data_IF_889615192897
#
_entry.id   IF_889615192897
#
_cell.length_a   1.000
_cell.length_b   1.000
_cell.length_c   1.000
_cell.angle_alpha   90.00
_cell.angle_beta   90.00
_cell.angle_gamma   90.00
#
_symmetry.space_group_name_H-M   'P 1'
#
loop_
_entity.id
_entity.type
_entity.pdbx_description
1 polymer ?
#
# COMPACT_ATOMS: atom_id res chain seq x y z
N UNK A 1 19.51 -10.87 15.92
CA UNK A 1 19.35 -10.63 14.90
C UNK A 1 20.28 -10.23 13.93
N UNK A 2 19.80 -10.17 12.89
CA UNK A 2 21.37 -9.45 11.86
C UNK A 2 20.86 -8.18 11.88
N UNK A 3 22.07 -7.07 12.08
CA UNK A 3 22.03 -5.67 12.07
C UNK A 3 21.10 -5.04 11.23
N UNK A 4 20.42 -4.10 10.81
CA UNK A 4 19.33 -3.53 10.10
C UNK A 4 20.77 -3.23 8.94
N UNK A 5 21.63 -2.59 8.83
CA UNK A 5 22.17 -2.00 7.97
C UNK A 5 23.31 -3.34 7.22
N UNK A 6 23.27 -4.44 7.84
CA UNK A 6 23.94 -5.19 7.18
C UNK A 6 23.15 -6.53 6.32
N UNK A 7 21.90 -5.75 6.25
CA UNK A 7 20.96 -6.55 4.44
C UNK A 7 21.97 -6.32 3.49
N UNK A 8 22.18 -7.02 2.95
CA UNK A 8 22.32 -6.97 1.31
C UNK A 8 21.64 -5.87 0.30
N UNK A 9 22.30 -5.13 -0.16
CA UNK A 9 21.59 -4.00 -1.17
C UNK A 9 21.41 -4.80 -2.52
N UNK A 10 20.29 -4.76 -3.44
CA UNK A 10 20.26 -4.63 -4.45
C UNK A 10 19.55 -3.27 -5.69
N UNK A 11 19.75 -3.61 -6.90
CA UNK A 11 19.86 -2.66 -7.76
C UNK A 11 20.80 -2.16 -8.06
N UNK A 12 20.60 -0.97 -9.36
CA UNK A 12 21.36 -0.40 -9.83
C UNK A 12 21.59 1.13 -9.90
N UNK A 13 20.32 2.18 -9.38
CA UNK A 13 20.35 3.40 -8.77
C UNK A 13 21.21 3.70 -8.18
N UNK A 14 21.75 4.92 -8.69
CA UNK A 14 23.02 5.79 -7.27
C UNK A 14 21.87 6.47 -6.54
N UNK A 15 22.38 6.63 -5.57
CA UNK A 15 21.75 7.25 -4.40
C UNK A 15 22.39 8.61 -4.08
N UNK A 16 21.76 9.80 -3.49
CA UNK A 16 22.76 10.82 -3.28
C UNK A 16 24.06 10.40 -1.68
N UNK A 17 24.80 11.22 -1.97
CA UNK A 17 25.48 11.06 -0.84
C UNK A 17 24.59 11.19 0.46
N UNK A 18 23.63 12.20 0.38
CA UNK A 18 22.79 12.52 1.76
C UNK A 18 22.17 11.12 2.18
N UNK A 19 21.62 10.78 1.73
CA UNK A 19 20.85 9.31 1.20
C UNK A 19 21.70 8.09 2.36
N UNK A 20 23.09 8.09 1.68
CA UNK A 20 23.68 7.26 1.83
C UNK A 20 24.53 7.42 3.67
N UNK A 21 24.65 8.25 3.27
CA UNK A 21 25.14 8.73 4.95
C UNK A 21 23.95 8.48 5.78
N UNK A 22 22.60 9.37 5.72
CA UNK A 22 21.72 9.01 6.48
C UNK A 22 21.22 7.43 6.59
N UNK A 23 20.96 6.52 5.79
CA UNK A 23 20.35 5.55 5.81
C UNK A 23 21.77 4.54 6.94
N UNK A 24 22.71 4.68 6.61
CA UNK A 24 23.22 4.06 7.74
C UNK A 24 23.00 4.55 9.25
N UNK A 25 23.14 5.76 9.69
CA UNK A 25 22.82 6.49 11.09
C UNK A 25 21.59 5.78 11.14
N UNK A 26 20.52 5.91 10.62
CA UNK A 26 19.24 5.76 10.85
C UNK A 26 19.08 4.43 11.23
N UNK A 27 19.44 3.27 10.56
CA UNK A 27 19.72 1.65 10.78
C UNK A 27 20.01 1.60 12.38
N UNK A 28 21.25 2.10 12.45
CA UNK A 28 22.43 1.70 13.50
C UNK A 28 22.20 2.14 14.87
N UNK A 29 21.15 3.30 14.44
CA UNK A 29 20.83 4.35 15.99
C UNK A 29 19.18 3.56 16.18
N UNK A 30 18.70 2.91 15.04
CA UNK A 30 17.25 2.42 15.51
C UNK A 30 17.40 1.15 16.31
N UNK A 31 18.39 0.23 15.63
CA UNK A 31 19.01 -1.15 15.95
C UNK A 31 19.24 -1.01 17.86
N UNK A 32 20.06 0.25 18.06
CA UNK A 32 20.87 0.33 18.87
C UNK A 32 19.71 0.82 20.11
N UNK A 33 18.67 1.84 20.07
CA UNK A 33 17.56 1.84 21.20
C UNK A 33 16.10 0.58 21.22
N UNK A 34 16.90 -0.71 20.25
CA UNK A 34 16.03 -1.80 20.56
C UNK A 34 14.70 -1.76 19.80
N UNK A 35 14.43 -0.24 18.80
CA UNK A 35 13.40 -0.13 18.01
C UNK A 35 13.15 -0.97 17.08
N UNK A 36 13.82 -1.79 16.43
CA UNK A 36 14.34 -3.02 15.14
C UNK A 36 13.39 -4.19 16.21
N UNK A 37 13.72 -4.74 17.29
CA UNK A 37 13.24 -5.89 17.59
C UNK A 37 11.61 -5.52 18.60
N UNK A 38 11.56 -4.55 18.87
CA UNK A 38 10.21 -3.69 19.43
C UNK A 38 9.18 -3.86 18.43
N UNK A 39 9.58 -3.43 17.44
CA UNK A 39 8.47 -3.27 16.25
C UNK A 39 8.86 -4.09 15.11
N UNK A 40 7.70 -4.93 15.28
CA UNK A 40 6.88 -6.40 14.38
C UNK A 40 6.27 -6.18 13.04
N UNK A 41 5.66 -6.83 13.05
CA UNK A 41 5.28 -6.64 11.33
C UNK A 41 4.05 -5.73 11.06
N UNK A 42 3.35 -5.36 9.88
CA UNK A 42 2.34 -4.64 9.60
C UNK A 42 0.74 -4.99 10.35
N UNK A 43 0.42 -4.98 11.28
CA UNK A 43 -0.60 -5.55 11.42
C UNK A 43 -2.17 -5.52 10.88
N UNK A 44 -2.28 -4.41 10.36
CA UNK A 44 -3.18 -3.98 9.72
C UNK A 44 -3.09 -2.54 8.65
N UNK A 45 -3.22 -2.48 7.56
CA UNK A 45 -3.51 -1.63 6.54
C UNK A 45 -5.13 -0.77 6.62
N UNK A 46 -4.74 0.34 6.11
CA UNK A 46 -6.22 1.45 6.69
C UNK A 46 -6.28 2.10 5.48
N UNK A 47 -7.71 1.42 4.49
CA UNK A 47 -8.28 2.24 3.43
C UNK A 47 -9.58 3.55 3.69
N UNK A 48 -9.72 4.17 3.41
CA UNK A 48 -11.35 5.00 3.02
C UNK A 48 -11.52 5.05 1.50
N UNK A 49 -12.88 5.18 1.86
CA UNK A 49 -13.46 5.20 0.44
C UNK A 49 -14.72 6.73 0.49
N UNK A 50 -15.70 6.27 -0.68
CA UNK A 50 -16.69 7.83 -0.18
C UNK A 50 -17.82 6.97 0.65
N UNK A 51 -18.79 7.83 1.20
CA UNK A 51 -20.02 7.71 1.41
C UNK A 51 -20.67 6.58 0.22
N UNK A 52 -21.41 5.49 0.61
CA UNK A 52 -21.87 4.50 -0.71
C UNK A 52 -21.21 3.82 -0.72
N UNK A 53 -20.00 3.66 -0.96
CA UNK A 53 -18.71 2.69 -1.75
C UNK A 53 -18.32 1.55 -0.91
N UNK A 54 -18.21 1.45 0.40
CA UNK A 54 -17.81 0.68 0.97
C UNK A 54 -18.61 -1.13 0.69
N UNK A 55 -19.44 -1.11 0.59
CA UNK A 55 -20.43 -2.74 0.14
C UNK A 55 -19.61 -2.90 -1.22
N UNK A 56 -19.72 -2.05 -2.15
CA UNK A 56 -18.95 -2.28 -3.37
C UNK A 56 -17.47 -2.80 -3.30
N UNK A 57 -16.57 -1.95 -2.70
CA UNK A 57 -14.88 -1.70 -2.68
C UNK A 57 -14.78 -3.31 -2.06
N UNK A 58 -15.86 -3.40 -0.80
CA UNK A 58 -15.60 -5.03 -0.02
C UNK A 58 -15.25 -6.14 -0.93
N UNK A 59 -16.62 -6.03 -1.81
CA UNK A 59 -16.93 -6.87 -2.79
C UNK A 59 -15.88 -7.48 -4.03
N UNK A 60 -15.13 -5.76 -4.36
CA UNK A 60 -14.24 -6.40 -5.25
C UNK A 60 -13.14 -6.40 -4.64
N UNK A 61 -12.46 -5.90 -3.54
CA UNK A 61 -11.71 -6.91 -2.64
C UNK A 61 -11.84 -8.30 -2.47
N UNK A 62 -13.12 -8.77 -1.98
CA UNK A 62 -13.36 -10.08 -1.71
C UNK A 62 -13.17 -11.25 -2.84
N UNK A 63 -13.70 -10.36 -4.01
CA UNK A 63 -13.08 -11.24 -5.22
C UNK A 63 -11.72 -11.52 -5.87
N UNK A 64 -10.93 -10.09 -5.54
CA UNK A 64 -9.60 -9.85 -6.63
C UNK A 64 -8.79 -10.13 -5.34
N UNK A 65 -8.93 -10.36 -4.50
CA UNK A 65 -7.96 -10.60 -3.21
C UNK A 65 -8.47 -12.11 -2.49
N UNK A 66 -7.72 -12.38 -1.37
CA UNK A 66 -8.10 -13.32 -0.69
C UNK A 66 -8.92 -13.39 0.21
N UNK A 67 -9.11 -11.92 0.76
CA UNK A 67 -9.45 -11.19 2.02
C UNK A 67 -10.83 -11.66 1.93
N UNK A 68 -11.32 -12.46 3.37
CA UNK A 68 -12.50 -11.93 3.37
C UNK A 68 -13.28 -10.81 4.51
N UNK A 69 -14.48 -10.58 4.04
CA UNK A 69 -15.15 -10.20 5.47
C UNK A 69 -15.60 -10.74 6.55
N UNK A 70 -15.21 -9.94 7.81
CA UNK A 70 -14.97 -10.63 8.89
C UNK A 70 -16.40 -9.92 9.70
N UNK A 71 -16.18 -8.44 9.88
CA UNK A 71 -17.28 -7.62 11.08
C UNK A 71 -17.23 -6.40 10.27
N UNK A 72 -18.28 -5.46 10.79
CA UNK A 72 -18.31 -4.02 10.78
C UNK A 72 -18.42 -3.96 11.94
N UNK A 73 -17.12 -2.59 12.43
CA UNK A 73 -17.49 -1.63 13.29
C UNK A 73 -17.99 -0.29 13.18
N UNK A 74 -18.92 -0.13 14.17
CA UNK A 74 -19.81 1.24 13.72
C UNK A 74 -19.57 2.57 14.66
N UNK A 75 -19.36 3.33 14.52
CA UNK A 75 -19.11 4.45 15.32
C UNK A 75 -19.99 6.23 14.88
N UNK A 76 -19.88 6.72 15.26
CA UNK A 76 -20.71 7.99 15.33
C UNK A 76 -20.52 8.51 13.86
N UNK A 77 -19.34 8.66 13.37
CA UNK A 77 -18.74 9.02 12.19
C UNK A 77 -18.34 8.27 10.94
N UNK A 78 -18.18 7.03 11.43
CA UNK A 78 -17.72 5.73 10.55
C UNK A 78 -17.71 4.33 10.72
N UNK A 79 -17.91 3.76 9.65
CA UNK A 79 -18.12 2.30 9.21
C UNK A 79 -16.80 2.02 9.22
N UNK A 80 -15.93 0.98 9.42
CA UNK A 80 -14.80 0.23 9.77
C UNK A 80 -15.33 -1.48 9.18
N UNK A 81 -15.14 -1.75 8.13
CA UNK A 81 -15.21 -2.96 7.63
C UNK A 81 -13.80 -3.86 7.92
N UNK A 82 -14.08 -4.79 8.76
CA UNK A 82 -12.86 -5.80 8.61
C UNK A 82 -12.24 -6.57 7.37
N UNK A 83 -11.20 -6.88 7.15
CA UNK A 83 -11.38 -7.93 5.84
C UNK A 83 -10.41 -9.08 6.52
N UNK A 84 -10.11 -9.84 6.33
CA UNK A 84 -9.06 -10.70 7.31
C UNK A 84 -8.67 -12.17 6.38
N UNK A 85 -7.67 -12.38 5.80
CA UNK A 85 -7.06 -13.81 5.58
C UNK A 85 -7.22 -14.86 6.71
N UNK A 86 -6.43 -14.22 7.55
CA UNK A 86 -5.81 -15.63 8.91
C UNK A 86 -4.97 -14.34 9.15
N UNK A 87 -4.42 -14.97 10.34
CA UNK A 87 -3.56 -14.43 11.73
C UNK A 87 -2.47 -14.22 11.12
N UNK A 88 -1.78 -14.31 10.21
CA UNK A 88 -0.23 -14.24 9.63
C UNK A 88 0.02 -12.71 8.54
N UNK A 89 -0.96 -12.81 7.87
CA UNK A 89 -1.39 -11.79 6.98
C UNK A 89 -1.93 -10.75 7.39
N UNK A 90 -1.56 -9.27 7.57
CA UNK A 90 -2.25 -7.84 7.45
C UNK A 90 -3.57 -8.25 7.53
N UNK A 91 -4.42 -7.53 8.36
CA UNK A 91 -5.42 -7.12 7.86
C UNK A 91 -6.15 -5.82 7.39
N UNK A 92 -7.39 -5.68 6.26
CA UNK A 92 -7.18 -4.81 5.70
C UNK A 92 -8.42 -3.84 5.86
N UNK A 93 -8.55 -2.81 6.89
CA UNK A 93 -9.59 -1.79 7.46
C UNK A 93 -10.32 -1.12 6.42
N UNK A 94 -11.44 -1.24 5.55
CA UNK A 94 -12.14 -0.41 4.64
C UNK A 94 -12.63 0.48 5.51
N UNK A 95 -12.66 1.78 5.20
CA UNK A 95 -13.24 2.35 6.41
C UNK A 95 -14.43 3.67 5.06
N UNK A 96 -15.46 3.72 6.36
CA UNK A 96 -16.22 4.72 5.15
C UNK A 96 -16.96 5.90 6.31
N UNK A 97 -17.05 6.89 6.09
CA UNK A 97 -17.76 8.00 6.25
C UNK A 97 -19.04 8.36 6.13
N UNK A 98 -19.60 8.34 7.29
CA UNK A 98 -21.38 8.57 7.46
C UNK A 98 -21.65 10.00 6.55
N UNK A 99 -21.37 11.03 7.11
CA UNK A 99 -21.39 12.56 6.75
C UNK A 99 -20.65 12.82 5.54
N UNK A 100 -20.81 12.71 4.34
CA UNK A 100 -19.59 13.26 2.86
C UNK A 100 -19.53 14.89 3.65
N UNK A 101 -19.80 15.40 4.67
CA UNK A 101 -19.13 16.54 4.94
C UNK A 101 -18.13 16.69 6.06
N UNK A 102 -17.83 15.95 6.48
CA UNK A 102 -17.01 15.34 7.94
C UNK A 102 -16.12 16.36 7.05
N UNK A 103 -15.54 17.31 7.91
CA UNK A 103 -13.86 17.67 7.80
C UNK A 103 -12.75 17.02 8.59
N UNK A 104 -12.09 16.47 8.21
CA UNK A 104 -10.68 16.09 8.52
C UNK A 104 -9.07 15.80 8.30
N UNK A 105 -8.27 15.67 8.49
CA UNK A 105 -6.69 16.17 7.94
C UNK A 105 -6.67 15.23 6.84
N UNK A 106 -7.41 14.25 6.70
CA UNK A 106 -7.31 13.07 5.40
C UNK A 106 -7.84 13.92 4.04
N UNK A 107 -9.17 14.22 4.37
CA UNK A 107 -9.81 14.50 3.68
C UNK A 107 -9.28 16.22 3.02
N UNK A 108 -8.77 16.83 3.71
CA UNK A 108 -8.29 18.13 3.43
C UNK A 108 -6.81 18.02 2.61
N UNK A 109 -5.99 16.69 3.04
CA UNK A 109 -5.07 16.05 2.28
C UNK A 109 -5.32 15.75 0.69
N UNK A 110 -6.67 15.28 0.66
CA UNK A 110 -7.09 15.25 -0.97
C UNK A 110 -7.29 16.33 -1.91
N UNK A 111 -8.48 17.37 -0.68
CA UNK A 111 -9.00 18.51 -1.24
C UNK A 111 -7.67 19.47 -1.55
N UNK A 112 -6.44 19.72 -2.04
CA UNK A 112 -5.56 20.73 -2.34
C UNK A 112 -4.81 19.96 -3.88
N UNK A 113 -5.64 18.70 -4.42
CA UNK A 113 -4.84 18.05 -5.48
C UNK A 113 -6.14 17.89 -6.36
N UNK A 114 -6.01 18.35 -7.73
CA UNK A 114 -7.35 18.47 -8.90
C UNK A 114 -7.96 17.23 -8.65
N UNK A 115 -7.75 15.97 -9.12
CA UNK A 115 -7.97 14.36 -8.72
C UNK A 115 -8.36 14.38 -7.38
N UNK A 116 -7.92 14.11 -6.13
CA UNK A 116 -8.31 13.99 -4.95
C UNK A 116 -9.26 14.92 -4.37
N UNK A 117 -9.44 16.22 -4.94
CA UNK A 117 -10.77 16.63 -4.83
C UNK A 117 -11.93 16.20 -4.89
N UNK A 118 -12.29 15.40 -6.22
CA UNK A 118 -13.37 14.89 -6.58
C UNK A 118 -13.73 13.56 -5.87
N UNK A 119 -13.07 13.34 -4.90
CA UNK A 119 -13.16 11.93 -4.32
C UNK A 119 -12.36 12.21 -2.87
N UNK A 120 -12.50 13.26 -2.33
CA UNK A 120 -11.99 13.74 -0.71
C UNK A 120 -11.95 12.72 0.32
N UNK A 121 -12.95 12.05 0.75
CA UNK A 121 -12.68 10.85 1.33
C UNK A 121 -12.30 9.93 1.36
N UNK A 122 -11.84 9.50 -0.11
CA UNK A 122 -11.15 8.38 -0.23
C UNK A 122 -9.85 8.06 -0.62
N UNK A 123 -9.00 7.36 0.35
CA UNK A 123 -7.29 7.57 0.03
C UNK A 123 -6.94 5.92 1.22
N UNK A 124 -6.11 6.00 0.77
CA UNK A 124 -5.13 5.08 1.43
C UNK A 124 -4.55 6.36 2.62
N UNK A 125 -5.00 5.77 4.04
CA UNK A 125 -4.38 6.06 5.05
C UNK A 125 -3.13 5.67 5.38
N UNK A 126 -2.51 4.64 5.55
CA UNK A 126 -1.63 3.94 6.05
C UNK A 126 -1.53 2.72 6.80
N UNK A 127 -0.65 2.56 8.04
CA UNK A 127 0.00 0.80 8.56
C UNK A 127 -0.13 1.17 9.15
N UNK A 128 -0.46 0.25 10.20
CA UNK A 128 -0.06 -0.28 11.86
C UNK A 128 0.40 -1.02 12.21
N UNK A 129 1.50 -1.21 12.62
CA UNK A 129 2.37 -2.09 12.97
C UNK A 129 2.19 -2.64 14.41
N UNK A 130 2.53 -4.01 14.60
CA UNK A 130 2.87 -4.76 15.68
C UNK A 130 3.89 -4.31 16.47
N UNK A 131 3.68 -3.72 17.87
CA UNK A 131 5.24 -3.88 18.79
C UNK A 131 4.81 -4.50 19.94
N UNK A 132 5.80 -4.94 20.82
CA UNK A 132 6.33 -5.81 21.66
C UNK A 132 5.58 -4.56 23.03
N UNK A 133 5.87 -3.19 22.74
CA UNK A 133 5.45 -2.39 24.30
C UNK A 133 5.44 -1.21 23.59
N UNK A 134 3.86 -0.81 23.44
CA UNK A 134 3.85 0.73 22.82
C UNK A 134 4.45 1.94 23.77
N UNK A 135 4.23 1.93 24.84
CA UNK A 135 5.21 2.94 25.36
C UNK A 135 6.68 3.49 25.00
N UNK A 136 8.07 2.53 25.37
CA UNK A 136 8.88 2.18 24.99
C UNK A 136 8.70 2.68 23.26
N UNK A 137 8.26 1.98 22.80
CA UNK A 137 8.84 2.55 21.02
C UNK A 137 7.94 4.41 20.75
N UNK A 138 6.61 4.30 21.50
CA UNK A 138 6.07 5.83 21.05
C UNK A 138 7.42 7.04 22.34
N UNK A 139 7.66 6.19 23.04
CA UNK A 139 9.02 7.44 24.02
C UNK A 139 9.98 7.71 22.92
N UNK A 140 10.79 6.57 22.81
CA UNK A 140 12.19 6.17 21.80
C UNK A 140 11.51 7.28 20.58
N UNK A 141 10.56 6.85 20.07
CA UNK A 141 10.22 7.88 18.63
C UNK A 141 10.18 9.24 19.13
N UNK A 142 9.67 9.69 20.44
CA UNK A 142 9.17 10.97 20.49
C UNK A 142 10.70 11.60 20.41
N UNK A 143 11.76 10.75 21.77
CA UNK A 143 13.18 11.39 21.21
C UNK A 143 13.75 11.27 19.82
N UNK A 144 13.19 10.74 19.13
CA UNK A 144 13.99 11.07 17.77
C UNK A 144 13.18 12.18 16.80
N UNK A 145 12.39 13.37 17.68
CA UNK A 145 11.09 14.38 17.15
C UNK A 145 9.78 13.43 16.33
N UNK A 146 9.57 12.63 16.38
CA UNK A 146 8.56 12.00 15.72
C UNK A 146 7.28 12.57 16.36
N UNK A 147 6.17 13.20 15.91
CA UNK A 147 4.94 14.15 15.88
C UNK A 147 3.70 12.96 16.36
N UNK A 148 3.12 12.40 17.35
CA UNK A 148 1.61 11.55 17.61
C UNK A 148 0.65 12.45 17.51
N UNK A 149 -0.10 12.11 17.13
CA UNK A 149 -1.40 12.08 17.47
C UNK A 149 -1.57 12.46 19.17
N UNK A 150 -2.39 13.77 19.81
CA UNK A 150 -2.72 12.91 21.19
C UNK A 150 -3.93 12.33 21.00
N UNK A 151 -4.40 11.88 22.34
CA UNK A 151 -5.92 10.83 22.82
C UNK A 151 -6.81 11.24 22.32
N UNK A 152 -6.92 12.78 22.40
CA UNK A 152 -8.28 13.71 22.21
C UNK A 152 -8.09 13.72 20.29
N UNK A 153 -7.12 13.39 19.80
CA UNK A 153 -7.54 13.57 18.27
C UNK A 153 -7.28 12.26 17.65
N UNK A 154 -6.93 11.44 18.14
CA UNK A 154 -7.29 9.72 18.10
C UNK A 154 -9.12 9.63 18.44
N UNK A 155 -9.43 9.80 19.30
CA UNK A 155 -10.76 10.12 19.45
C UNK A 155 -11.34 10.53 18.27
N UNK A 156 -11.06 11.92 18.23
CA UNK A 156 -11.60 12.28 17.41
C UNK A 156 -11.70 11.70 15.41
N UNK A 157 -10.49 11.08 15.41
CA UNK A 157 -10.30 10.40 14.21
C UNK A 157 -11.21 9.02 14.27
N UNK A 158 -11.53 8.82 15.54
CA UNK A 158 -12.24 7.63 16.16
C UNK A 158 -11.86 5.88 15.66
N UNK A 159 -10.37 6.40 15.80
CA UNK A 159 -9.54 4.97 16.21
C UNK A 159 -9.20 4.54 17.23
N UNK A 160 -9.25 3.48 17.30
CA UNK A 160 -8.87 2.60 19.01
C UNK A 160 -7.77 3.34 19.89
N UNK A 161 -8.38 3.66 20.79
CA UNK A 161 -7.42 4.90 22.05
C UNK A 161 -5.82 3.76 22.45
N UNK A 162 -5.98 2.84 22.26
CA UNK A 162 -5.13 1.95 22.46
C UNK A 162 -3.66 2.02 21.42
N UNK A 163 -3.99 3.00 20.03
CA UNK A 163 -2.94 2.93 19.14
C UNK A 163 -2.09 4.22 19.54
N UNK A 164 -1.32 4.00 19.20
CA UNK A 164 -0.54 5.70 18.68
C UNK A 164 -0.52 5.54 17.32
N UNK A 165 -0.55 6.52 17.12
CA UNK A 165 -0.78 7.21 15.35
C UNK A 165 0.04 8.19 15.27
N UNK A 166 1.58 8.40 14.27
CA UNK A 166 2.43 9.60 14.22
C UNK A 166 1.01 10.57 12.95
N UNK A 167 1.72 11.55 13.02
CA UNK A 167 1.14 12.84 12.16
C UNK A 167 1.25 12.40 10.51
N UNK A 168 0.19 12.49 9.61
CA UNK A 168 0.66 12.11 8.49
C UNK A 168 1.62 12.65 7.90
N UNK A 169 2.62 11.87 7.49
CA UNK A 169 3.89 11.98 6.41
C UNK A 169 4.23 13.56 5.75
N UNK A 170 4.84 14.30 5.89
CA UNK A 170 4.75 15.54 5.02
C UNK A 170 5.09 14.86 3.56
N UNK A 171 5.65 13.41 3.41
CA UNK A 171 6.65 13.25 2.17
C UNK A 171 5.36 12.55 1.26
N UNK A 172 4.48 11.74 2.33
CA UNK A 172 4.10 10.91 1.69
C UNK A 172 2.48 10.70 1.94
N UNK A 173 1.92 11.41 2.68
CA UNK A 173 0.67 11.86 3.20
C UNK A 173 -0.05 10.76 4.42
N UNK A 174 0.83 9.80 4.37
CA UNK A 174 0.06 8.50 5.17
C UNK A 174 0.61 8.62 6.73
N UNK A 175 0.26 7.78 7.53
CA UNK A 175 -0.03 7.70 9.00
C UNK A 175 0.76 6.47 9.37
N UNK A 176 2.01 6.44 10.69
CA UNK A 176 2.13 4.86 10.71
C UNK A 176 1.59 5.00 11.89
N UNK A 177 1.11 3.70 12.53
CA UNK A 177 0.77 3.38 13.71
C UNK A 177 1.43 2.05 14.64
N UNK A 178 0.99 2.28 15.57
CA UNK A 178 1.49 1.29 16.32
C UNK A 178 0.48 0.68 17.56
N UNK A 179 0.59 -0.31 17.39
CA UNK A 179 -0.23 -1.64 18.25
C UNK A 179 -0.15 -2.34 19.08
N UNK A 180 0.11 -2.37 20.59
CA UNK A 180 0.87 -3.40 21.50
C UNK A 180 0.06 -4.57 20.88
N UNK A 181 0.22 -5.64 20.13
CA UNK A 181 -0.25 -6.96 20.57
C UNK A 181 1.04 -8.21 20.57
N UNK A 182 0.24 -8.72 21.17
CA UNK A 182 1.85 -10.37 21.29
C UNK A 182 0.67 -10.96 19.93
N UNK A 183 1.88 -11.70 19.31
CA UNK A 183 1.64 -12.56 18.26
C UNK A 183 0.58 -14.03 18.47
N UNK A 184 0.30 -14.31 19.26
CA UNK A 184 -0.49 -15.51 20.23
C UNK A 184 -1.66 -14.62 20.46
N UNK A 185 -2.18 -13.04 20.03
CA UNK A 185 -3.49 -12.74 20.68
C UNK A 185 -4.21 -12.87 19.56
N UNK A 186 -5.45 -12.88 19.43
CA UNK A 186 -6.23 -12.56 18.47
C UNK A 186 -6.38 -11.15 17.83
N UNK A 187 -6.99 -10.94 16.58
CA UNK A 187 -6.48 -9.64 16.39
C UNK A 187 -8.01 -9.36 16.04
N UNK A 188 -8.27 -8.43 17.26
CA UNK A 188 -9.95 -7.67 17.75
C UNK A 188 -9.49 -6.07 17.74
N UNK A 189 -10.65 -5.57 17.33
CA UNK A 189 -10.74 -4.13 16.96
C UNK A 189 -11.44 -3.72 18.04
N UNK A 190 -11.49 -2.85 19.15
CA UNK A 190 -12.37 -2.76 19.98
C UNK A 190 -12.52 -0.98 20.00
N UNK A 191 -13.56 -0.73 19.03
CA UNK A 191 -13.47 0.40 18.79
C UNK A 191 -15.63 0.31 18.38
N UNK A 192 -15.99 1.26 18.58
CA UNK A 192 -17.67 1.00 18.15
C UNK A 192 -18.75 -0.03 18.43
N UNK A 193 -19.49 -0.15 17.87
CA UNK A 193 -20.68 -1.31 17.88
C UNK A 193 -19.90 -2.24 16.84
N UNK A 194 -19.72 -3.62 17.39
CA UNK A 194 -19.32 -4.35 16.27
C UNK A 194 -20.64 -5.51 15.72
N UNK A 195 -20.81 -5.44 14.65
CA UNK A 195 -21.79 -6.23 14.04
C UNK A 195 -21.45 -6.63 12.70
N UNK A 196 -21.97 -7.55 11.73
CA UNK A 196 -22.51 -7.85 11.00
C UNK A 196 -23.70 -7.74 10.09
N UNK A 197 -23.01 -6.24 9.24
CA UNK A 197 -24.08 -5.85 8.32
C UNK A 197 -23.92 -6.42 7.29
N UNK A 198 -25.54 -6.58 6.45
CA UNK A 198 -26.12 -7.35 5.89
C UNK A 198 -25.59 -7.22 4.44
N UNK A 199 -25.89 -5.88 3.77
CA UNK A 199 -25.26 -5.30 2.52
C UNK A 199 -23.50 -5.97 2.64
N UNK A 200 -22.80 -5.72 3.41
CA UNK A 200 -21.35 -5.96 3.50
C UNK A 200 -21.42 -8.12 2.92
N UNK A 201 -21.90 -8.08 4.02
CA UNK A 201 -22.21 -10.36 3.87
C UNK A 201 -22.56 -10.45 2.59
N UNK A 202 -23.93 -10.08 2.23
CA UNK A 202 -24.04 -10.25 0.54
C UNK A 202 -22.91 -9.87 -0.47
N UNK A 203 -22.43 -8.71 -0.32
CA UNK A 203 -21.29 -8.33 -1.21
C UNK A 203 -19.90 -9.58 -0.79
N UNK A 204 -19.94 -9.85 0.45
CA UNK A 204 -18.79 -10.76 0.70
C UNK A 204 -19.12 -11.82 0.14
N UNK A 205 -20.24 -13.06 0.54
CA UNK A 205 -20.66 -14.00 -0.01
C UNK A 205 -20.78 -13.94 -1.51
N UNK A 206 -21.37 -13.35 -2.25
CA UNK A 206 -21.38 -13.35 -3.59
C UNK A 206 -19.90 -13.47 -4.50
N UNK A 207 -19.05 -12.33 -3.18
CA UNK A 207 -17.76 -12.57 -3.92
C UNK A 207 -16.71 -13.94 -3.77
N UNK A 208 -17.04 -14.44 -2.45
CA UNK A 208 -16.41 -15.16 -2.09
C UNK A 208 -16.61 -17.01 -2.74
N UNK A 209 -17.87 -16.74 -3.12
CA UNK A 209 -18.93 -17.74 -4.00
C UNK A 209 -18.15 -17.94 -5.60
N UNK A 210 -18.09 -16.39 -6.15
CA UNK A 210 -17.35 -16.43 -7.30
C UNK A 210 -16.32 -16.77 -7.26
N UNK A 211 -15.38 -16.71 -6.23
CA UNK A 211 -13.68 -16.54 -6.39
C UNK A 211 -13.53 -18.19 -6.12
N UNK A 212 -14.55 -18.74 -5.30
CA UNK A 212 -14.01 -20.21 -5.12
C UNK A 212 -14.89 -21.33 -6.13
N UNK A 213 -16.07 -20.86 -7.48
CA UNK A 213 -16.32 -21.49 -8.37
C UNK A 213 -15.06 -21.06 -9.41
N UNK A 214 -14.62 -20.11 -9.64
CA UNK A 214 -13.33 -19.50 -10.41
C UNK A 214 -11.92 -20.35 -10.00
N UNK A 215 -12.03 -21.00 -8.70
CA UNK A 215 -10.89 -21.79 -8.36
C UNK A 215 -9.56 -20.40 -8.28
N UNK A 216 -9.80 -19.53 -7.78
CA UNK A 216 -9.09 -18.40 -7.76
C UNK A 216 -8.77 -18.64 -6.35
N UNK A 217 -9.72 -18.95 -5.18
CA UNK A 217 -9.41 -18.81 -3.51
C UNK A 217 -7.88 -19.85 -3.50
N UNK A 218 -7.30 -20.74 -3.93
CA UNK A 218 -6.18 -21.54 -3.90
C UNK A 218 -4.91 -20.65 -4.80
N UNK A 219 -4.92 -19.85 -5.65
CA UNK A 219 -4.33 -18.87 -6.27
C UNK A 219 -3.74 -17.85 -5.59
N UNK A 220 -4.48 -17.00 -5.34
CA UNK A 220 -4.31 -15.47 -4.81
C UNK A 220 -3.77 -15.60 -3.52
N UNK A 221 -2.65 -15.27 -3.34
CA UNK A 221 -2.02 -15.17 -1.69
C UNK A 221 -2.07 -14.32 -1.21
N UNK A 222 -1.65 -13.86 0.06
CA UNK A 222 -1.57 -12.20 0.69
C UNK A 222 -0.67 -11.45 0.00
N UNK A 223 -1.22 -10.15 0.15
CA UNK A 223 -0.38 -8.65 -0.47
C UNK A 223 1.29 -9.07 -0.27
N UNK A 224 2.13 -8.68 -1.33
CA UNK A 224 3.44 -9.12 -1.63
C UNK A 224 3.76 -7.39 -1.33
N UNK A 225 3.21 -6.54 -1.64
CA UNK A 225 3.82 -4.96 -1.77
C UNK A 225 2.68 -4.15 -1.77
N UNK A 226 3.03 -2.79 -1.57
CA UNK A 226 3.10 -1.28 -1.32
C UNK A 226 2.97 -0.91 -1.83
N UNK A 227 2.80 0.06 -3.19
CA UNK A 227 3.65 1.18 -3.66
C UNK A 227 3.20 2.09 -3.74
N UNK A 228 3.87 3.34 -3.03
CA UNK A 228 3.51 4.79 -2.64
C UNK A 228 4.20 5.64 -3.92
N UNK A 229 3.54 6.54 -4.44
CA UNK A 229 4.01 7.26 -5.22
C UNK A 229 4.41 8.94 -4.35
N UNK A 230 5.87 9.41 -4.72
CA UNK A 230 5.78 10.34 -3.95
C UNK A 230 6.87 11.63 -5.06
N UNK A 231 6.55 13.22 -4.48
CA UNK A 231 7.19 13.83 -5.24
C UNK A 231 8.65 13.55 -6.14
N UNK A 232 9.26 13.80 -6.92
CA UNK A 232 10.57 13.79 -7.42
C UNK A 232 11.39 14.08 -6.14
N UNK A 233 11.52 15.54 -5.31
CA UNK A 233 12.29 15.69 -4.53
C UNK A 233 12.14 15.56 -2.91
N UNK A 234 11.63 14.54 -3.10
CA UNK A 234 10.86 13.79 -1.47
C UNK A 234 11.62 11.98 -1.70
N UNK A 235 11.84 11.74 -2.29
CA UNK A 235 12.19 10.59 -2.72
C UNK A 235 12.80 9.94 -1.06
N UNK A 236 14.21 10.19 -1.26
CA UNK A 236 14.61 9.54 -0.09
C UNK A 236 14.41 10.17 1.03
N UNK A 237 13.73 11.06 1.23
CA UNK A 237 13.46 11.43 2.03
C UNK A 237 11.96 10.54 2.89
N UNK A 238 11.01 10.44 2.03
CA UNK A 238 10.38 9.75 2.64
C UNK A 238 10.84 7.82 2.75
N UNK A 239 11.85 7.64 2.17
CA UNK A 239 11.97 6.43 2.72
C UNK A 239 13.27 6.11 3.85
N UNK A 240 13.89 7.24 4.45
CA UNK A 240 14.26 7.54 5.34
C UNK A 240 13.41 7.85 6.48
N UNK A 241 12.64 8.34 6.52
CA UNK A 241 11.01 8.79 7.65
C UNK A 241 10.52 7.42 7.41
N UNK A 242 10.37 6.49 6.43
CA UNK A 242 9.40 5.05 6.62
C UNK A 242 10.39 4.20 7.20
N UNK A 243 12.02 4.14 7.06
CA UNK A 243 12.36 3.01 7.83
C UNK A 243 13.22 3.76 9.74
N UNK A 244 12.86 5.10 9.65
CA UNK A 244 12.80 5.49 11.43
C UNK A 244 12.05 4.86 12.07
N UNK A 245 10.35 4.77 10.82
CA UNK A 245 9.18 4.72 11.50
C UNK A 245 8.64 3.38 12.04
N UNK A 246 9.51 2.35 11.44
CA UNK A 246 9.38 0.56 11.25
C UNK A 246 10.35 -0.11 11.24
N UNK A 247 10.57 -0.99 11.43
CA UNK A 247 11.49 -2.26 11.72
C UNK A 247 12.12 -2.88 10.26
N UNK A 248 11.82 -1.99 9.01
CA UNK A 248 12.44 -2.30 7.58
C UNK A 248 13.48 -1.93 7.36
N UNK A 249 14.25 -2.82 6.11
CA UNK A 249 15.52 -2.19 5.87
C UNK A 249 15.41 -2.17 4.34
N UNK A 250 15.98 -1.28 3.53
CA UNK A 250 16.11 -0.57 2.04
C UNK A 250 17.11 -1.94 1.51
N UNK A 251 15.81 -2.64 0.74
CA UNK A 251 16.62 -3.42 0.22
C UNK A 251 17.41 -3.16 -0.81
N UNK A 252 16.74 -2.09 -1.82
CA UNK A 252 17.33 -1.33 -3.43
C UNK A 252 16.72 -0.91 -3.91
N UNK A 253 17.22 -0.15 -5.23
CA UNK A 253 16.22 0.50 -6.03
C UNK A 253 16.82 0.28 -7.61
N UNK A 254 16.03 0.46 -8.55
CA UNK A 254 16.01 0.30 -9.57
C UNK A 254 15.68 1.83 -10.55
N UNK A 255 16.76 2.28 -11.34
CA UNK A 255 16.21 2.96 -12.33
C UNK A 255 15.94 2.79 -13.53
N UNK A 256 14.74 3.74 -13.74
CA UNK A 256 13.72 3.29 -15.30
C UNK A 256 13.70 4.97 -15.87
N UNK A 257 14.61 5.10 -17.00
CA UNK A 257 15.29 6.65 -17.59
C UNK A 257 13.88 6.81 -18.50
N UNK A 258 13.61 5.34 -19.00
CA UNK A 258 12.46 5.77 -20.18
C UNK A 258 11.20 6.52 -19.96
N UNK A 259 10.80 6.10 -18.23
CA UNK A 259 9.75 6.58 -17.70
C UNK A 259 10.01 7.87 -16.78
N UNK A 260 11.05 8.59 -17.00
CA UNK A 260 11.66 9.60 -15.59
C UNK A 260 11.42 8.92 -14.23
N UNK A 261 11.42 8.13 -14.40
CA UNK A 261 11.57 7.07 -12.77
C UNK A 261 12.17 6.07 -12.03
N UNK A 262 12.35 6.41 -10.66
CA UNK A 262 12.60 4.90 -10.81
C UNK A 262 11.88 4.35 -8.62
N UNK A 263 12.28 2.89 -9.12
CA UNK A 263 11.13 2.50 -7.78
C UNK A 263 12.04 1.84 -6.67
N UNK A 264 12.04 2.10 -5.53
CA UNK A 264 13.05 1.72 -4.03
C UNK A 264 11.84 0.86 -3.18
N UNK A 265 12.94 -0.25 -2.73
CA UNK A 265 12.25 -1.27 -1.94
C UNK A 265 12.64 -1.45 -0.65
N UNK A 266 11.60 -1.54 0.23
CA UNK A 266 12.04 -1.76 1.62
C UNK A 266 11.12 -3.08 2.20
N UNK A 267 11.91 -3.88 2.85
CA UNK A 267 11.42 -5.13 3.08
C UNK A 267 11.76 -5.19 5.17
N UNK A 268 10.43 -6.24 5.00
CA UNK A 268 10.79 -6.44 7.04
C UNK A 268 12.07 -6.92 7.14
N UNK A 269 12.48 -6.57 8.26
CA UNK A 269 13.93 -7.57 8.87
C UNK A 269 12.98 -8.43 9.12
N UNK A 270 12.05 -8.96 9.55
CA UNK A 270 11.93 -10.31 10.53
C UNK A 270 11.50 -10.92 9.72
N UNK A 271 11.08 -10.99 8.36
CA UNK A 271 10.41 -11.97 7.68
C UNK A 271 11.50 -11.85 6.29
N UNK A 272 11.72 -13.01 5.31
CA UNK A 272 11.97 -13.20 4.30
C UNK A 272 10.95 -13.22 3.07
N UNK A 273 9.96 -13.64 3.69
CA UNK A 273 8.55 -13.63 2.85
C UNK A 273 7.33 -12.44 2.89
N UNK A 274 7.25 -11.71 2.17
CA UNK A 274 6.61 -10.80 2.01
C UNK A 274 5.35 -10.58 2.36
N UNK A 275 4.72 -11.97 2.40
CA UNK A 275 3.36 -12.38 2.88
C UNK A 275 2.98 -11.99 4.10
N UNK A 276 3.62 -12.28 4.86
CA UNK A 276 3.90 -12.30 6.46
C UNK A 276 3.96 -10.58 6.54
N UNK A 277 4.37 -9.59 6.37
CA UNK A 277 4.94 -8.12 5.92
C UNK A 277 4.96 -7.72 4.99
N UNK A 278 3.97 -7.18 3.82
CA UNK A 278 4.29 -6.81 2.55
C UNK A 278 5.61 -6.03 2.63
N UNK A 279 6.15 -6.11 1.74
CA UNK A 279 6.96 -4.70 0.88
C UNK A 279 6.79 -3.39 0.79
N UNK A 280 7.31 -2.33 1.66
CA UNK A 280 7.28 -1.18 0.97
C UNK A 280 8.25 -0.51 -0.17
N UNK A 281 7.28 -0.13 -1.36
CA UNK A 281 7.70 0.27 -1.79
C UNK A 281 7.72 1.91 -2.34
N UNK A 282 8.69 2.68 -3.06
CA UNK A 282 8.60 4.21 -3.19
C UNK A 282 9.03 4.38 -4.83
N UNK A 283 8.03 4.72 -5.68
CA UNK A 283 8.27 5.22 -7.17
C UNK A 283 8.06 6.43 -6.80
N UNK A 284 9.38 7.51 -7.45
CA UNK A 284 9.27 8.90 -7.64
C UNK A 284 10.00 9.00 -9.03
N UNK A 285 9.82 10.24 -9.52
CA UNK A 285 10.20 10.67 -11.12
C UNK A 285 11.95 10.89 -10.39
N UNK A 286 12.42 10.85 -11.33
CA UNK A 286 13.97 11.11 -11.58
C UNK A 286 14.13 12.35 -11.73
N UNK A 287 13.42 13.15 -12.05
CA UNK A 287 13.47 14.83 -11.82
C UNK A 287 12.39 15.04 -11.91
N UNK A 288 12.21 16.27 -11.39
CA UNK A 288 10.78 17.42 -10.73
C UNK A 288 10.18 17.47 -11.65
N UNK A 289 8.65 17.80 -11.82
CA UNK A 289 8.07 17.99 -12.46
C UNK A 289 8.38 19.16 -14.13
N UNK A 290 8.74 20.47 -13.23
CA UNK A 290 9.41 21.71 -13.78
C UNK A 290 10.24 21.30 -14.77
N UNK A 291 11.24 19.69 -14.53
CA UNK A 291 12.38 19.52 -15.57
C UNK A 291 11.65 19.06 -16.86
N UNK A 292 10.47 18.26 -16.67
CA UNK A 292 10.12 17.65 -17.24
C UNK A 292 9.91 18.27 -19.53
N UNK A 293 9.61 19.99 -19.26
CA UNK A 293 9.42 20.09 -20.45
C UNK A 293 10.69 20.65 -21.11
N UNK A 294 11.93 20.37 -20.76
CA UNK A 294 13.42 20.38 -20.93
C UNK A 294 13.24 18.98 -21.18
N UNK A 295 13.22 17.54 -20.43
CA UNK A 295 13.43 16.61 -20.34
C UNK A 295 12.89 15.84 -21.68
N UNK A 296 11.70 16.17 -22.41
CA UNK A 296 10.82 15.91 -23.25
C UNK A 296 10.33 14.59 -23.16
N UNK A 297 10.59 13.78 -21.76
CA UNK A 297 9.54 12.56 -21.35
C UNK A 297 8.85 12.48 -20.91
N UNK A 298 7.68 11.57 -20.93
CA UNK A 298 6.51 11.51 -20.13
C UNK A 298 7.01 11.10 -18.23
N UNK A 299 6.35 12.01 -17.69
CA UNK A 299 6.65 11.71 -16.15
C UNK A 299 5.46 11.49 -15.51
N UNK A 300 4.86 10.03 -15.46
CA UNK A 300 3.25 8.90 -14.95
C UNK A 300 3.32 9.54 -13.50
N UNK A 301 4.39 8.93 -12.90
CA UNK A 301 4.80 9.04 -11.21
C UNK A 301 4.71 10.73 -11.17
N UNK A 302 5.04 11.28 -11.62
CA UNK A 302 5.29 12.81 -10.84
C UNK A 302 3.56 13.59 -11.54
N UNK A 303 3.17 13.09 -12.35
CA UNK A 303 1.78 13.33 -12.97
C UNK A 303 0.41 13.59 -11.86
N UNK A 304 0.71 11.80 -11.24
CA UNK A 304 -0.13 10.87 -10.45
C UNK A 304 -0.01 11.89 -8.97
N UNK A 305 1.27 12.14 -8.87
CA UNK A 305 1.25 12.74 -7.57
C UNK A 305 1.29 14.08 -7.40
N UNK A 306 1.03 15.28 -8.24
CA UNK A 306 0.55 16.15 -8.71
C UNK A 306 -1.10 16.35 -8.33
N UNK A 307 -1.52 15.22 -9.15
CA UNK A 307 -2.93 14.77 -9.46
C UNK A 307 -4.17 14.53 -8.12
N UNK A 308 -3.32 13.97 -7.46
CA UNK A 308 -3.89 12.94 -5.84
C UNK A 308 -2.98 13.21 -4.93
N UNK A 309 -1.92 13.54 -5.03
CA UNK A 309 -0.70 13.92 -3.94
C UNK A 309 -0.44 12.39 -3.80
N UNK A 310 0.61 12.55 -2.77
CA UNK A 310 1.21 11.78 -2.59
C UNK A 310 0.88 10.79 -1.91
N UNK A 311 0.86 9.22 -2.06
CA UNK A 311 -0.14 8.40 -1.42
C UNK A 311 0.20 6.99 -1.94
N UNK A 312 -0.66 5.92 -1.36
CA UNK A 312 -0.27 4.08 -2.10
C UNK A 312 -1.24 4.63 -3.56
N UNK A 313 -0.49 4.21 -4.71
CA UNK A 313 -1.14 3.94 -5.93
C UNK A 313 -1.70 2.73 -5.83
N UNK A 314 -0.87 1.34 -5.57
CA UNK A 314 -1.40 -0.23 -5.57
C UNK A 314 -1.00 -0.62 -4.71
N UNK A 315 -1.79 -1.82 -4.53
CA UNK A 315 -1.58 -3.17 -3.68
C UNK A 315 -1.38 -4.07 -4.47
N UNK A 316 0.24 -5.04 -4.53
CA UNK A 316 0.23 -5.88 -4.93
C UNK A 316 -0.39 -7.25 -3.87
N UNK A 317 -1.19 -8.01 -5.40
CA UNK A 317 -1.24 -9.59 -4.64
C UNK A 317 -0.57 -10.78 -5.40
N UNK A 318 0.15 -11.68 -4.56
CA UNK A 318 0.40 -12.41 -4.81
C UNK A 318 0.04 -13.33 -5.70
N UNK A 319 0.38 -14.27 -6.43
CA UNK A 319 -0.05 -15.57 -7.27
C UNK A 319 0.62 -16.47 -6.82
N UNK A 320 0.41 -17.86 -6.85
CA UNK A 320 1.27 -18.98 -6.52
C UNK A 320 1.24 -19.52 -7.07
N UNK A 321 3.01 -19.71 -6.82
CA UNK A 321 3.08 -20.60 -8.01
C UNK A 321 3.57 -21.42 -8.92
N UNK A 322 3.49 -21.79 -10.64
CA UNK A 322 2.86 -23.26 -10.77
C UNK A 322 2.03 -22.55 -12.23
N UNK A 323 1.32 -23.89 -12.62
CA UNK A 323 0.17 -23.47 -13.50
C UNK A 323 -1.01 -24.16 -13.72
N UNK A 324 -1.87 -23.61 -14.39
CA UNK A 324 -3.32 -24.36 -14.10
C UNK A 324 -4.03 -24.22 -15.63
N UNK A 325 -4.20 -25.21 -15.96
CA UNK A 325 -4.54 -25.70 -16.94
C UNK A 325 -3.42 -25.48 -18.33
N UNK A 326 -2.40 -25.61 -18.39
CA UNK A 326 -1.13 -25.41 -18.54
C UNK A 326 -0.65 -24.00 -19.04
N UNK A 327 -1.15 -22.89 -18.59
CA UNK A 327 -0.96 -21.49 -18.38
C UNK A 327 -0.49 -21.12 -17.09
N UNK A 328 0.58 -20.55 -16.99
CA UNK A 328 1.06 -20.08 -15.63
C UNK A 328 -0.44 -19.23 -14.76
N UNK A 329 0.28 -19.46 -13.64
CA UNK A 329 -1.07 -18.92 -12.16
C UNK A 329 -1.53 -17.48 -12.77
N UNK A 330 -1.05 -16.63 -12.77
CA UNK A 330 -1.58 -15.65 -12.55
C UNK A 330 -1.89 -15.36 -14.15
N UNK A 331 -1.83 -15.82 -15.55
CA UNK A 331 -1.89 -15.43 -16.37
C UNK A 331 -4.05 -16.65 -16.62
N UNK A 332 -4.09 -17.68 -16.10
CA UNK A 332 -5.27 -18.20 -15.31
C UNK A 332 -5.91 -17.16 -14.87
N UNK A 333 -5.44 -16.33 -13.51
CA UNK A 333 -6.04 -15.82 -12.71
C UNK A 333 -6.64 -14.45 -13.35
N UNK A 334 -5.69 -13.39 -14.47
CA UNK A 334 -6.31 -12.38 -15.44
C UNK A 334 -7.27 -13.01 -16.25
N UNK A 335 -7.08 -13.98 -17.00
CA UNK A 335 -8.55 -14.36 -17.94
C UNK A 335 -9.69 -14.81 -17.63
N UNK A 336 -9.32 -15.35 -15.87
CA UNK A 336 -10.78 -15.67 -15.32
C UNK A 336 -11.69 -14.01 -14.78
N UNK A 337 -10.42 -13.36 -14.17
CA UNK A 337 -11.02 -11.87 -13.67
C UNK A 337 -11.66 -11.25 -15.13
N UNK A 338 -10.76 -11.16 -16.28
CA UNK A 338 -11.30 -10.52 -17.25
C UNK A 338 -12.51 -10.91 -17.80
N UNK A 339 -12.90 -12.32 -17.62
CA UNK A 339 -14.51 -12.49 -18.01
C UNK A 339 -15.23 -12.38 -17.17
N UNK A 340 -14.74 -11.83 -16.03
CA UNK A 340 -15.99 -11.55 -15.37
C UNK A 340 -16.14 -9.97 -14.90
N UNK A 341 -15.60 -9.43 -15.77
CA UNK A 341 -15.65 -8.12 -15.99
C UNK A 341 -14.80 -7.09 -15.78
N UNK A 342 -13.72 -7.75 -15.30
CA UNK A 342 -12.61 -7.17 -14.93
C UNK A 342 -11.92 -6.34 -15.57
N UNK A 343 -11.10 -5.25 -15.63
CA UNK A 343 -10.17 -4.61 -16.35
C UNK A 343 -8.64 -4.58 -15.95
N UNK A 344 -7.92 -4.55 -16.98
CA UNK A 344 -6.53 -4.55 -17.29
C UNK A 344 -6.06 -3.39 -17.73
N UNK A 345 -4.94 -3.37 -17.36
CA UNK A 345 -4.10 -1.95 -18.14
C UNK A 345 -3.17 -2.24 -19.27
N UNK A 346 -2.64 -3.46 -19.29
CA UNK A 346 -1.97 -3.87 -20.16
C UNK A 346 -2.24 -5.99 -20.31
N UNK A 347 -1.21 -6.38 -21.32
CA UNK A 347 -0.87 -7.46 -21.31
C UNK A 347 -0.11 -8.26 -20.18
N UNK A 348 0.03 -9.59 -19.74
CA UNK A 348 0.80 -9.56 -18.57
C UNK A 348 1.87 -9.48 -18.87
N UNK A 349 2.72 -8.75 -18.14
CA UNK A 349 4.14 -8.48 -18.67
C UNK A 349 5.44 -9.56 -17.83
N UNK A 350 6.70 -9.55 -18.58
CA UNK A 350 7.56 -10.60 -17.95
C UNK A 350 7.11 -12.04 -17.96
N UNK A 351 7.81 -12.66 -17.67
CA UNK A 351 8.29 -14.34 -18.18
C UNK A 351 8.15 -15.25 -17.51
N UNK A 352 8.01 -16.64 -17.58
CA UNK A 352 8.65 -17.59 -16.10
C UNK A 352 10.32 -17.88 -16.66
N UNK A 353 11.14 -17.60 -17.90
CA UNK A 353 12.23 -17.50 -17.86
C UNK A 353 12.89 -16.45 -17.06
N UNK A 354 12.47 -15.69 -16.93
CA UNK A 354 12.82 -13.96 -16.62
C UNK A 354 12.42 -13.98 -14.61
N UNK A 355 11.84 -15.21 -14.52
CA UNK A 355 11.48 -15.63 -12.87
C UNK A 355 10.54 -14.85 -12.23
N UNK A 356 9.95 -13.95 -13.06
CA UNK A 356 8.59 -12.70 -12.59
C UNK A 356 7.46 -12.30 -13.88
N UNK A 357 6.47 -12.63 -13.71
CA UNK A 357 4.94 -12.06 -14.18
C UNK A 357 4.19 -11.29 -13.27
N UNK A 358 3.80 -10.13 -14.25
CA UNK A 358 3.23 -8.48 -13.27
C UNK A 358 2.36 -7.90 -14.14
N UNK A 359 0.98 -7.49 -13.78
CA UNK A 359 0.22 -7.01 -14.53
C UNK A 359 -0.67 -6.15 -13.22
N UNK A 360 -1.09 -4.77 -13.67
CA UNK A 360 -1.91 -4.19 -12.77
C UNK A 360 -3.38 -3.80 -13.70
N UNK A 361 -4.46 -4.49 -12.38
CA UNK A 361 -5.74 -3.88 -13.21
C UNK A 361 -6.04 -2.25 -13.18
N UNK A 362 -7.03 -1.95 -13.59
CA UNK A 362 -7.36 -0.53 -14.16
C UNK A 362 -7.79 -0.03 -12.01
N UNK A 363 -7.47 1.34 -12.31
CA UNK A 363 -8.16 2.07 -11.01
C UNK A 363 -9.08 1.75 -10.60
N UNK A 364 -9.63 1.28 -9.09
CA UNK A 364 -11.04 0.94 -8.27
C UNK A 364 -11.61 2.27 -8.68
N UNK A 365 -12.76 2.10 -9.26
CA UNK A 365 -14.04 3.15 -9.06
C UNK A 365 -14.34 3.50 -7.95
N UNK A 366 -13.67 2.21 -6.77
CA UNK A 366 -14.04 3.28 -5.52
C UNK A 366 -13.27 3.48 -4.34
N UNK A 367 -11.86 3.28 -4.66
CA UNK A 367 -10.87 3.58 -3.88
C UNK A 367 -9.80 4.49 -4.49
N UNK A 368 -9.65 4.40 -6.03
CA UNK A 368 -8.73 4.62 -6.93
C UNK A 368 -7.52 3.98 -6.82
N UNK A 369 -7.19 2.85 -6.32
CA UNK A 369 -6.30 1.98 -5.81
C UNK A 369 -6.09 0.58 -7.27
N UNK A 370 -5.33 0.55 -7.60
CA UNK A 370 -4.92 -0.60 -8.65
C UNK A 370 -4.71 -1.90 -7.69
N UNK A 371 -5.51 -2.95 -8.12
CA UNK A 371 -4.65 -4.10 -7.27
C UNK A 371 -3.79 -4.70 -8.49
N UNK A 372 -2.41 -4.78 -8.38
CA UNK A 372 -1.18 -5.46 -8.74
C UNK A 372 -1.22 -7.11 -8.90
N UNK A 373 -1.06 -8.12 -9.58
CA UNK A 373 -0.84 -9.32 -9.39
C UNK A 373 0.63 -9.60 -9.95
N UNK A 374 1.53 -10.74 -8.98
CA UNK A 374 2.76 -10.64 -8.80
C UNK A 374 2.66 -12.12 -8.87
N UNK A 375 3.43 -13.11 -10.01
CA UNK A 375 3.87 -14.26 -9.84
C UNK A 375 5.18 -14.30 -10.09
N UNK A 376 6.20 -14.91 -8.81
CA UNK A 376 7.28 -15.14 -8.86
C UNK A 376 7.66 -16.40 -9.17
N UNK A 377 8.56 -17.31 -10.27
CA UNK A 377 8.67 -18.85 -10.04
C UNK A 377 9.87 -19.24 -9.86
N UNK A 378 10.03 -20.51 -9.36
CA UNK A 378 10.77 -20.78 -8.57
C UNK A 378 11.25 -20.26 -6.98
N UNK A 379 12.82 -19.88 -7.75
CA UNK A 379 13.16 -19.27 -6.54
C UNK A 379 13.56 -18.03 -6.46
N UNK A 380 13.08 -16.99 -7.52
CA UNK A 380 13.39 -15.89 -7.96
C UNK A 380 13.39 -15.36 -6.66
N UNK A 381 14.56 -14.23 -6.71
CA UNK A 381 15.24 -13.59 -4.85
C UNK A 381 15.33 -11.85 -5.51
N UNK A 382 14.62 -11.53 -6.91
CA UNK A 382 14.74 -10.07 -7.53
C UNK A 382 13.73 -9.71 -6.84
N UNK A 383 12.73 -8.54 -6.98
CA UNK A 383 11.40 -7.87 -7.04
C UNK A 383 11.08 -7.50 -7.93
N UNK A 384 11.46 -6.80 -8.68
CA UNK A 384 11.00 -6.51 -10.25
C UNK A 384 11.89 -6.74 -11.57
N UNK A 385 11.59 -6.99 -12.81
CA UNK A 385 12.40 -6.86 -13.91
C UNK A 385 12.37 -5.39 -14.05
N UNK A 386 13.07 -4.81 -14.56
CA UNK A 386 13.16 -3.45 -15.44
C UNK A 386 12.38 -3.10 -16.40
N UNK A 387 12.17 -4.05 -17.12
CA UNK A 387 11.58 -3.76 -18.83
C UNK A 387 9.88 -4.44 -18.01
N UNK A 388 9.39 -4.93 -17.23
CA UNK A 388 8.24 -5.11 -16.55
C UNK A 388 7.54 -3.46 -15.85
N UNK A 389 8.52 -3.18 -14.83
CA UNK A 389 8.25 -1.61 -14.09
C UNK A 389 8.35 -0.65 -15.36
N UNK A 390 9.18 -0.68 -16.31
CA UNK A 390 9.14 0.47 -17.80
C UNK A 390 7.70 0.33 -18.20
N UNK A 391 7.19 -0.91 -18.16
CA UNK A 391 5.30 -1.04 -18.76
C UNK A 391 4.44 -0.82 -18.35
N UNK A 392 4.66 -1.25 -16.78
CA UNK A 392 3.70 -0.91 -16.04
C UNK A 392 3.58 0.59 -15.88
N UNK A 393 4.66 1.01 -15.34
CA UNK A 393 4.72 2.62 -15.12
C UNK A 393 4.13 3.61 -16.70
N UNK A 394 4.15 3.16 -17.75
CA UNK A 394 3.51 3.56 -19.08
C UNK A 394 2.13 3.49 -19.13
N UNK A 395 1.72 2.10 -18.80
CA UNK A 395 0.83 1.64 -18.62
C UNK A 395 -0.55 2.76 -17.87
N UNK A 396 0.12 2.82 -16.44
CA UNK A 396 -0.73 3.33 -15.17
C UNK A 396 -0.42 4.87 -15.57
N UNK A 397 0.82 5.50 -16.60
CA UNK A 397 0.36 6.72 -16.73
C UNK A 397 -0.88 6.74 -18.28
N UNK A 398 -1.29 5.55 -18.96
CA UNK A 398 -1.84 5.92 -20.09
C UNK A 398 -3.24 6.08 -19.96
N UNK A 399 -3.70 5.01 -18.78
CA UNK A 399 -4.90 4.65 -17.81
C UNK A 399 -5.90 6.07 -18.16
N UNK A 400 -6.75 5.52 -19.44
CA UNK A 400 -7.96 6.69 -19.93
C UNK A 400 -8.73 6.99 -18.51
N UNK A 401 -9.23 6.29 -17.73
CA UNK A 401 -10.37 6.99 -16.35
C UNK A 401 -9.27 7.72 -15.88
N UNK A 402 -7.92 7.42 -15.40
CA UNK A 402 -6.82 8.81 -15.19
C UNK A 402 -6.47 10.18 -16.03
N UNK A 403 -6.72 9.86 -17.05
CA UNK A 403 -6.49 10.85 -18.39
C UNK A 403 -7.51 11.62 -18.25
N UNK A 404 -9.49 10.79 -17.96
CA UNK A 404 -10.46 11.57 -18.00
C UNK A 404 -10.50 12.49 -16.81
N UNK A 405 -9.99 12.32 -15.72
CA UNK A 405 -10.68 12.64 -14.53
C UNK A 405 -9.26 13.83 -14.63
N UNK A 406 -7.83 13.90 -15.42
CA UNK A 406 -6.82 14.78 -15.34
C UNK A 406 -7.22 16.08 -16.35
N UNK A 407 -7.77 15.43 -17.28
CA UNK A 407 -8.72 16.56 -18.43
C UNK A 407 -9.98 17.44 -17.89
N UNK A 408 -10.77 16.79 -16.71
CA UNK A 408 -11.96 17.18 -16.24
C UNK A 408 -11.23 18.05 -15.42
N UNK A 409 -10.39 18.20 -14.60
CA UNK A 409 -9.66 18.50 -13.24
C UNK A 409 -8.86 20.17 -14.19
N UNK A 410 -8.33 19.63 -15.22
CA UNK A 410 -7.71 21.24 -16.09
C UNK A 410 -8.65 21.93 -16.55
N UNK A 411 -10.00 21.46 -16.49
CA UNK A 411 -10.82 22.23 -17.45
C UNK A 411 -11.88 23.09 -16.30
N UNK A 412 -11.80 22.72 -15.12
CA UNK A 412 -12.42 23.50 -13.76
C UNK A 412 -11.27 24.57 -12.97
#
# INVERSE_FOLDING_TARGET
MQASADFQRQGDKQNSAFFEEWLGRLLEDRDRQGLSENIGRIDSLMITVEPGHSAAYVGELCLMTPYDYLVTLETEQHSTHILRIDMNAPDVLVREVKDPNLHGIFRSLNEVYPIGAQRPNSRYMGEIFQVKNLHEVVEAQKGREIRFFNQEQVRHLELPGNMAIVKPSPYTHNIVGYWERPDDYIRVYSLGLSSIREDMQVAFERAKELRERLGLDKLLLPIDHLATRVYSQNREAAILEYLTLSSYYYWGSYDIPDQNSSTNVTKSIHFTSELHSPAKVFTAANHPYFCNHLIGRPSPTEAFVRNFGPRLHHLAVAVRDGHTGGQANIDHVVNVLQNCGQKFLLEVAGSEREGLKQIFSSASEHSSLIVEYVQRFGGFQGFFTKDNVADLTAAAGADETLRSLDAAARAS
#
